data_IF_013221449950
#
_entry.id   IF_013221449950
#
_cell.length_a   1.000
_cell.length_b   1.000
_cell.length_c   1.000
_cell.angle_alpha   90.00
_cell.angle_beta   90.00
_cell.angle_gamma   90.00
#
_symmetry.space_group_name_H-M   'P 1'
#
loop_
_entity.id
_entity.type
_entity.pdbx_description
1 polymer ?
#
# COMPACT_ATOMS: atom_id res chain seq x y z
N UNK A 1 5.71 21.02 -1.64
CA UNK A 1 5.00 19.83 -2.53
C UNK A 1 4.46 18.62 -1.21
N UNK A 2 3.24 18.56 -1.93
CA UNK A 2 2.54 17.51 -0.48
C UNK A 2 2.83 15.69 -1.48
N UNK A 3 2.91 14.98 -0.68
CA UNK A 3 3.35 13.73 -1.16
C UNK A 3 2.06 13.23 -2.02
N UNK A 4 1.69 12.38 -2.98
CA UNK A 4 1.03 11.97 -3.71
C UNK A 4 0.60 10.71 -3.33
N UNK A 5 1.42 9.46 -3.86
CA UNK A 5 1.67 8.27 -3.85
C UNK A 5 2.79 7.52 -2.83
N UNK A 6 2.49 6.34 -2.73
CA UNK A 6 3.99 5.43 -1.82
C UNK A 6 3.77 3.99 -2.44
N UNK A 7 4.45 3.89 -2.60
CA UNK A 7 5.44 2.66 -3.16
C UNK A 7 5.70 1.54 -2.01
N UNK A 8 4.68 0.41 -1.39
CA UNK A 8 5.05 -0.40 -0.60
C UNK A 8 5.42 -2.11 -0.94
N UNK A 9 6.99 -2.27 -0.70
CA UNK A 9 7.41 -3.63 -0.97
C UNK A 9 8.27 -3.99 0.29
N UNK A 10 7.69 -4.91 1.03
CA UNK A 10 8.55 -5.21 2.08
C UNK A 10 8.29 -6.81 2.48
N UNK A 11 9.70 -7.67 2.72
CA UNK A 11 9.57 -8.79 3.53
C UNK A 11 8.31 -9.09 4.58
N UNK A 12 9.09 -8.33 5.92
CA UNK A 12 8.45 -8.40 6.88
C UNK A 12 7.69 -7.51 6.98
N UNK A 13 5.71 -7.76 6.87
CA UNK A 13 4.67 -6.58 6.99
C UNK A 13 4.42 -6.44 8.05
N UNK A 14 4.85 -6.70 9.59
CA UNK A 14 4.89 -6.22 10.49
C UNK A 14 4.50 -4.93 10.65
N UNK A 15 3.21 -4.19 10.90
CA UNK A 15 2.74 -3.07 11.08
C UNK A 15 2.35 -1.80 9.66
N UNK A 16 2.54 -3.36 8.30
CA UNK A 16 1.80 -2.83 7.07
C UNK A 16 0.53 -2.33 6.93
N UNK A 17 -0.23 -2.53 7.70
CA UNK A 17 -1.51 -2.11 7.22
C UNK A 17 -1.99 -0.89 8.14
N UNK A 18 -1.13 -0.62 9.45
CA UNK A 18 -1.34 0.33 9.77
C UNK A 18 -1.09 1.52 9.11
N UNK A 19 0.49 1.43 8.81
CA UNK A 19 0.96 2.53 7.92
C UNK A 19 -0.05 2.71 6.35
N UNK A 20 -0.27 1.62 5.82
CA UNK A 20 -1.24 1.27 4.84
C UNK A 20 -2.18 2.34 4.96
N UNK A 21 -3.10 1.74 6.27
CA UNK A 21 -4.26 2.87 6.58
C UNK A 21 -4.09 4.31 6.52
N UNK A 22 -3.32 4.67 7.55
CA UNK A 22 -2.41 5.91 7.42
C UNK A 22 -2.36 6.77 6.34
N UNK A 23 -1.91 6.10 5.22
CA UNK A 23 -1.52 7.16 3.74
C UNK A 23 -2.69 7.00 3.28
N UNK A 24 -3.77 5.94 3.48
CA UNK A 24 -4.75 6.19 2.48
C UNK A 24 -6.05 7.26 3.05
N UNK A 25 -5.64 7.47 4.23
CA UNK A 25 -6.88 8.28 5.14
C UNK A 25 -5.64 9.85 4.83
N UNK A 26 -5.10 9.95 4.16
CA UNK A 26 -3.85 11.13 3.79
C UNK A 26 -4.44 10.97 2.18
N UNK A 27 -5.02 10.51 1.39
CA UNK A 27 -5.46 10.59 0.19
C UNK A 27 -4.09 10.12 -0.76
N UNK A 28 -3.15 9.53 -0.41
CA UNK A 28 -1.86 8.79 -0.33
C UNK A 28 -2.52 7.93 -1.51
N UNK A 29 -1.99 7.77 -2.42
CA UNK A 29 -2.46 6.52 -3.31
C UNK A 29 -1.35 5.52 -2.81
N UNK A 30 -1.42 3.80 -2.79
CA UNK A 30 -0.51 2.72 -2.73
C UNK A 30 -0.25 2.11 -4.03
N UNK A 31 1.00 2.22 -3.88
CA UNK A 31 1.38 1.25 -4.85
C UNK A 31 2.48 0.19 -4.07
N UNK A 32 1.83 -1.27 -4.50
CA UNK A 32 2.73 -2.26 -3.99
C UNK A 32 2.60 -3.77 -5.03
N UNK A 33 3.82 -4.70 -4.56
CA UNK A 33 3.90 -5.92 -5.19
C UNK A 33 3.75 -6.96 -4.20
N UNK A 34 2.88 -8.03 -5.04
CA UNK A 34 3.25 -9.67 -4.94
C UNK A 34 2.71 -9.54 -3.46
N UNK A 35 3.60 -10.43 -2.61
CA UNK A 35 2.20 -10.64 -1.26
C UNK A 35 1.88 -9.64 -0.35
N UNK A 36 2.73 -8.15 -0.79
CA UNK A 36 2.40 -6.95 0.24
C UNK A 36 1.32 -6.85 -0.62
N UNK A 37 0.62 -6.88 -1.54
CA UNK A 37 0.00 -5.78 -2.52
C UNK A 37 -1.38 -6.86 -2.02
N UNK A 38 -1.10 -8.02 -2.55
CA UNK A 38 -2.38 -9.15 -1.77
C UNK A 38 -2.66 -8.90 -0.11
N UNK A 39 -1.65 -8.60 0.54
CA UNK A 39 -2.05 -8.49 2.19
C UNK A 39 -2.74 -7.47 1.99
N UNK A 40 -2.32 -6.19 1.94
CA UNK A 40 -3.34 -4.78 1.26
C UNK A 40 -5.12 -4.87 1.14
N UNK A 41 -4.70 -5.54 0.00
CA UNK A 41 -6.07 -6.42 -0.93
C UNK A 41 -7.08 -6.88 0.19
N UNK A 42 -6.38 -7.71 0.74
CA UNK A 42 -7.28 -9.02 1.50
C UNK A 42 -8.09 -8.05 2.57
N UNK A 43 -7.05 -6.60 3.15
CA UNK A 43 -7.57 -6.01 4.47
C UNK A 43 -8.70 -4.71 3.80
N UNK A 44 -9.02 -4.79 2.42
CA UNK A 44 -9.40 -3.79 2.16
C UNK A 44 -9.18 -2.69 2.16
N UNK A 45 -7.65 -2.22 1.92
CA UNK A 45 -6.85 -1.40 1.86
C UNK A 45 -6.59 -1.04 -0.09
N UNK A 46 -7.17 0.52 -0.37
CA UNK A 46 -6.98 0.36 -1.61
C UNK A 46 -5.19 0.72 -1.84
N UNK A 47 -5.09 -0.49 -3.06
CA UNK A 47 -4.13 -1.05 -3.74
C UNK A 47 -3.79 -0.95 -4.94
N UNK A 48 -3.15 -0.37 -5.90
CA UNK A 48 -2.84 -1.06 -7.10
C UNK A 48 -1.41 -1.76 -7.22
N UNK A 49 -1.60 -2.64 -7.57
CA UNK A 49 -0.15 -3.61 -8.28
C UNK A 49 0.51 -3.11 -8.97
N UNK A 50 1.39 -3.21 -9.08
CA UNK A 50 2.86 -2.55 -9.91
C UNK A 50 2.95 -3.57 -10.75
N UNK A 51 2.79 -4.37 -11.02
CA UNK A 51 2.58 -5.64 -12.12
C UNK A 51 1.53 -5.55 -13.15
N UNK A 52 0.57 -4.30 -12.64
CA UNK A 52 -0.64 -4.06 -14.02
C UNK A 52 -0.58 -2.45 -13.96
N UNK A 53 0.99 -1.82 -14.21
CA UNK A 53 1.45 -0.88 -14.21
C UNK A 53 2.45 -0.70 -15.47
#
# INVERSE_FOLDING_TARGET
MAIKRALISVSDKTGVIELAQVLASKNIGILSTGGTAKLLADNNIPVIEVSDY
#
